data_IF_505794618527
#
_entry.id   IF_505794618527
#
_cell.length_a   1.000
_cell.length_b   1.000
_cell.length_c   1.000
_cell.angle_alpha   90.00
_cell.angle_beta   90.00
_cell.angle_gamma   90.00
#
_symmetry.space_group_name_H-M   'P 1'
#
loop_
_entity.id
_entity.type
_entity.pdbx_description
1 polymer ?
#
# COMPACT_ATOMS: atom_id res chain seq x y z
N UNK A 1 -0.25 -4.95 -6.21
CA UNK A 1 -1.96 -5.29 -6.28
C UNK A 1 -2.62 -4.00 -6.11
N UNK A 2 -2.38 -3.41 -4.74
CA UNK A 2 -3.24 -2.27 -4.34
C UNK A 2 -3.32 -1.03 -5.56
N UNK A 3 -2.07 -0.62 -5.83
CA UNK A 3 -1.52 0.26 -7.18
C UNK A 3 -2.72 -0.69 -8.70
N UNK A 4 -2.47 -1.22 -8.74
CA UNK A 4 -3.40 -1.73 -9.53
C UNK A 4 -4.86 -1.90 -9.64
N UNK A 5 -5.57 -2.06 -8.44
CA UNK A 5 -6.58 -2.13 -8.00
C UNK A 5 -7.18 -0.80 -8.35
N UNK A 6 -6.17 0.26 -7.59
CA UNK A 6 -6.51 1.55 -7.23
C UNK A 6 -6.96 2.19 -9.33
N UNK A 7 -5.78 1.67 -9.57
CA UNK A 7 -5.59 2.24 -11.45
C UNK A 7 -6.84 1.37 -11.98
N UNK A 8 -7.72 0.33 -11.52
CA UNK A 8 -8.71 -0.15 -12.56
C UNK A 8 -9.83 0.51 -12.46
N UNK A 9 -10.17 1.33 -10.52
CA UNK A 9 -11.40 1.60 -10.37
C UNK A 9 -11.49 2.71 -10.18
N UNK A 10 -10.94 4.01 -10.34
CA UNK A 10 -10.36 5.53 -9.85
C UNK A 10 -9.96 6.04 -11.17
N UNK A 11 -10.15 7.26 -11.26
CA UNK A 11 -9.08 8.01 -12.07
C UNK A 11 -8.35 8.86 -10.92
N UNK A 12 -7.68 8.43 -10.22
CA UNK A 12 -6.86 9.13 -9.11
C UNK A 12 -5.28 9.28 -9.74
N UNK A 13 -5.17 9.87 -9.39
CA UNK A 13 -3.15 9.69 -8.77
C UNK A 13 -2.84 9.04 -7.97
N UNK A 14 -2.50 7.99 -8.37
CA UNK A 14 -1.46 6.93 -7.35
C UNK A 14 0.01 7.16 -7.05
N UNK A 15 -0.01 7.87 -6.06
CA UNK A 15 1.36 7.54 -5.04
C UNK A 15 1.71 6.44 -4.45
N UNK A 16 2.86 5.93 -5.06
CA UNK A 16 3.13 4.59 -4.31
C UNK A 16 4.23 4.86 -2.96
N UNK A 17 4.05 4.89 -2.00
CA UNK A 17 5.56 4.81 -1.28
C UNK A 17 5.87 3.37 -0.34
N UNK A 18 7.07 3.41 -0.67
CA UNK A 18 7.84 1.93 -0.08
C UNK A 18 9.47 2.20 0.37
N UNK A 19 10.10 1.78 1.23
CA UNK A 19 10.97 1.25 1.28
C UNK A 19 12.30 0.70 0.96
N UNK A 20 11.67 0.77 -0.79
CA UNK A 20 12.54 -0.67 -1.43
C UNK A 20 12.64 0.02 -2.74
N UNK A 21 13.53 0.56 -3.44
CA UNK A 21 13.33 0.79 -4.82
C UNK A 21 13.13 0.08 -5.74
N UNK A 22 13.52 -1.33 -5.50
CA UNK A 22 12.58 -2.25 -6.92
C UNK A 22 11.21 -2.61 -6.61
N UNK A 23 10.66 -2.44 -5.49
CA UNK A 23 9.40 -2.54 -5.48
C UNK A 23 8.80 -1.08 -5.73
N UNK A 24 9.40 0.04 -5.70
CA UNK A 24 9.15 0.92 -6.30
C UNK A 24 8.73 1.20 -7.68
N UNK A 25 9.68 0.57 -8.29
CA UNK A 25 10.03 0.57 -9.52
C UNK A 25 8.73 -0.45 -10.42
N UNK A 26 8.46 -1.43 -9.77
CA UNK A 26 7.34 -2.07 -9.54
C UNK A 26 6.30 -1.96 -9.73
N UNK A 27 6.13 -0.95 -8.61
CA UNK A 27 4.98 -0.18 -9.00
C UNK A 27 4.41 0.68 -9.39
N UNK A 28 5.57 1.31 -10.37
CA UNK A 28 5.82 2.40 -11.51
C UNK A 28 4.90 1.46 -12.77
N UNK A 29 5.68 0.55 -12.67
CA UNK A 29 5.02 -0.73 -13.89
C UNK A 29 4.29 -0.99 -13.89
N UNK A 30 3.56 -1.20 -12.54
CA UNK A 30 2.05 -1.26 -12.34
C UNK A 30 0.89 -0.25 -12.67
N UNK A 31 1.37 0.84 -12.98
CA UNK A 31 0.84 1.84 -12.95
C UNK A 31 0.49 3.18 -11.78
N UNK A 32 1.52 3.34 -11.01
CA UNK A 32 1.73 4.14 -10.27
C UNK A 32 2.15 5.43 -10.35
N UNK A 33 1.31 6.54 -10.53
CA UNK A 33 1.67 7.73 -11.35
C UNK A 33 3.17 8.22 -10.51
N UNK A 34 3.25 8.05 -9.53
CA UNK A 34 4.66 8.61 -8.55
C UNK A 34 4.97 7.27 -7.73
N UNK A 35 6.36 7.54 -6.97
CA UNK A 35 6.63 6.36 -6.65
C UNK A 35 7.91 7.03 -5.51
N UNK A 36 7.70 6.76 -4.22
CA UNK A 36 8.35 7.91 -3.27
C UNK A 36 9.52 6.96 -2.26
N UNK A 37 10.96 6.88 -2.17
CA UNK A 37 11.06 5.99 -0.97
C UNK A 37 10.79 6.89 0.26
N UNK A 38 10.40 6.27 1.09
CA UNK A 38 9.67 7.13 2.55
C UNK A 38 11.35 7.06 3.63
N UNK A 39 12.56 6.46 3.04
CA UNK A 39 13.57 6.59 3.73
C UNK A 39 14.18 7.54 3.81
N UNK A 40 13.99 8.57 2.62
CA UNK A 40 14.58 10.10 2.09
C UNK A 40 13.55 10.74 3.07
N UNK A 41 14.33 11.39 3.68
CA UNK A 41 14.02 12.55 4.94
C UNK A 41 13.19 13.58 4.58
N UNK A 42 12.74 13.69 2.69
CA UNK A 42 11.84 14.70 2.54
C UNK A 42 10.85 14.37 1.86
N UNK A 43 10.38 12.63 1.99
CA UNK A 43 9.17 12.15 1.29
C UNK A 43 8.20 12.77 1.61
N UNK A 44 8.07 13.14 2.57
CA UNK A 44 6.69 14.35 3.25
C UNK A 44 6.51 15.44 2.30
N UNK A 45 7.64 16.14 1.73
CA UNK A 45 7.61 16.99 1.10
C UNK A 45 7.38 16.88 -0.40
N UNK A 46 7.79 15.89 -0.94
CA UNK A 46 7.07 15.62 -1.90
C UNK A 46 6.19 15.31 -2.21
N UNK A 47 5.46 14.52 -0.99
CA UNK A 47 4.19 13.72 -1.38
C UNK A 47 3.10 15.12 -1.51
N UNK A 48 3.13 16.21 -0.13
CA UNK A 48 2.78 17.41 -0.68
C UNK A 48 2.73 18.33 -1.58
N UNK A 49 3.95 18.25 -2.15
CA UNK A 49 4.55 18.97 -3.39
C UNK A 49 3.46 18.37 -4.96
N UNK A 50 3.53 16.85 -4.99
CA UNK A 50 2.60 16.31 -5.85
C UNK A 50 1.01 16.56 -5.31
N UNK A 51 1.19 16.79 -4.50
CA UNK A 51 -0.88 16.98 -4.36
C UNK A 51 -0.77 18.58 -4.17
N UNK A 52 -0.07 19.20 -4.73
CA UNK A 52 -0.07 20.61 -4.76
C UNK A 52 -0.25 21.51 -3.60
N UNK A 53 0.93 20.95 -2.39
CA UNK A 53 0.76 21.34 -1.39
C UNK A 53 -0.48 21.08 -0.04
N UNK A 54 -1.90 20.48 -1.00
CA UNK A 54 -3.12 20.07 0.02
C UNK A 54 -3.29 19.18 0.75
N UNK A 55 -1.95 17.88 0.71
CA UNK A 55 -2.11 16.92 0.89
C UNK A 55 -2.95 15.67 -0.07
N UNK A 56 -2.67 14.78 0.54
CA UNK A 56 -3.10 13.20 -0.19
C UNK A 56 -4.87 13.32 0.16
N UNK A 57 -5.97 13.16 -1.00
CA UNK A 57 -6.95 13.09 -0.53
C UNK A 57 -7.41 11.32 0.34
N UNK A 58 -7.04 10.52 -0.33
CA UNK A 58 -6.49 9.27 0.62
C UNK A 58 -5.43 8.67 0.92
N UNK A 59 -5.24 8.19 2.08
CA UNK A 59 -4.14 7.05 2.20
C UNK A 59 -4.41 6.05 2.43
N UNK A 60 -4.20 4.83 1.75
CA UNK A 60 -4.06 3.09 2.22
C UNK A 60 -2.93 2.71 2.87
N UNK A 61 -2.77 2.60 4.14
CA UNK A 61 -1.68 1.97 4.85
C UNK A 61 -1.62 0.48 4.86
N UNK A 62 -0.58 -0.18 4.17
CA UNK A 62 -0.52 -2.07 4.14
C UNK A 62 0.44 -2.01 4.92
N UNK A 63 0.74 -1.59 5.49
CA UNK A 63 2.17 -1.89 6.61
C UNK A 63 1.80 -1.53 8.50
N UNK A 64 0.90 -0.48 8.23
CA UNK A 64 0.73 -0.07 9.57
C UNK A 64 1.91 -0.36 11.15
N UNK A 65 2.81 0.46 10.35
CA UNK A 65 3.80 0.78 11.48
C UNK A 65 4.03 2.09 11.89
N UNK A 66 4.85 2.35 12.93
CA UNK A 66 5.00 3.77 13.69
C UNK A 66 5.01 4.88 12.35
N UNK A 67 6.58 4.19 11.94
CA UNK A 67 6.80 5.34 10.79
C UNK A 67 5.75 5.87 9.67
N UNK A 68 5.36 4.72 9.20
CA UNK A 68 4.24 4.86 8.25
C UNK A 68 2.74 5.47 8.57
N UNK A 69 2.52 5.03 9.81
CA UNK A 69 1.41 6.11 10.84
C UNK A 69 2.00 7.28 10.50
N UNK A 70 2.92 7.80 10.63
CA UNK A 70 3.24 9.47 10.96
C UNK A 70 3.29 9.80 9.77
N UNK A 71 3.79 9.41 8.61
CA UNK A 71 3.83 9.78 7.59
C UNK A 71 2.40 10.02 6.77
N UNK A 72 1.63 9.37 7.18
CA UNK A 72 0.33 9.17 7.04
C UNK A 72 -0.94 10.45 6.95
N UNK A 73 -0.46 10.44 8.66
CA UNK A 73 -1.08 11.94 9.39
C UNK A 73 -0.15 13.28 8.89
N UNK A 74 1.00 12.75 8.09
CA UNK A 74 1.81 14.15 7.83
C UNK A 74 0.86 14.56 6.55
N UNK A 75 0.91 13.80 5.03
CA UNK A 75 0.71 13.83 4.43
C UNK A 75 -0.88 13.81 4.23
N UNK A 76 -1.77 13.68 5.03
CA UNK A 76 -3.66 13.64 4.31
C UNK A 76 -3.65 15.22 4.55
N UNK A 77 -4.90 15.45 4.00
CA UNK A 77 -5.31 16.49 3.44
C UNK A 77 -6.37 16.75 4.80
N UNK A 78 -7.32 18.09 4.78
CA UNK A 78 -8.44 17.82 5.26
C UNK A 78 -9.52 17.23 4.58
N UNK A 79 -10.04 17.08 5.67
CA UNK A 79 -11.02 15.87 5.11
C UNK A 79 -10.99 14.82 4.19
N UNK A 80 -9.70 13.98 4.47
CA UNK A 80 -8.95 13.33 4.38
C UNK A 80 -9.47 11.89 4.73
N UNK A 81 -9.17 10.45 4.06
CA UNK A 81 -9.61 9.54 4.27
C UNK A 81 -8.07 8.63 4.70
N UNK A 82 -8.12 7.81 6.09
CA UNK A 82 -6.85 7.31 5.83
C UNK A 82 -7.50 5.72 6.39
N UNK A 83 -7.12 4.46 5.72
CA UNK A 83 -7.46 3.26 5.79
C UNK A 83 -6.64 2.72 5.95
N UNK A 84 -6.21 2.10 7.18
CA UNK A 84 -5.34 0.95 8.14
C UNK A 84 -5.78 -0.50 7.60
N UNK A 85 -4.48 -1.14 6.46
CA UNK A 85 -5.01 -2.72 6.36
C UNK A 85 -4.11 -3.56 7.47
N UNK A 86 -2.39 -2.74 6.95
CA UNK A 86 -1.52 -3.71 8.02
C UNK A 86 -1.98 -3.91 9.09
N UNK A 87 -0.65 -4.94 9.51
CA UNK A 87 -0.73 -5.53 10.74
C UNK A 87 0.26 -5.45 11.40
N UNK A 88 1.28 -4.56 11.15
CA UNK A 88 2.74 -4.87 11.09
C UNK A 88 2.57 -4.12 12.83
N UNK A 89 1.96 -3.53 13.93
CA UNK A 89 1.78 -3.05 14.80
C UNK A 89 2.40 -1.89 15.67
N UNK A 90 2.22 -2.11 16.88
CA UNK A 90 3.32 -0.97 17.05
C UNK A 90 1.81 0.22 17.50
N UNK A 91 2.68 1.50 18.21
CA UNK A 91 1.67 2.91 18.68
C UNK A 91 2.67 4.36 18.42
N UNK A 92 1.13 4.96 18.03
CA UNK A 92 1.78 6.61 18.19
C UNK A 92 1.12 6.89 18.91
N UNK A 93 1.51 8.34 19.28
CA UNK A 93 0.94 9.36 19.65
C UNK A 93 0.46 10.66 19.19
N UNK A 94 -0.56 10.42 19.27
CA UNK A 94 -1.50 11.42 18.12
C UNK A 94 -2.31 12.25 18.90
N UNK A 95 -2.74 13.54 18.76
CA UNK A 95 -3.06 14.55 19.34
C UNK A 95 -4.38 14.12 18.88
N UNK A 96 -5.65 14.29 19.35
CA UNK A 96 -6.76 14.10 19.48
C UNK A 96 -7.47 15.43 18.83
N UNK A 97 -7.11 16.41 18.99
CA UNK A 97 -7.86 17.87 18.29
C UNK A 97 -7.27 17.22 16.91
N UNK A 98 -6.46 16.98 16.70
CA UNK A 98 -5.90 16.59 15.23
C UNK A 98 -6.96 16.58 14.27
N UNK A 99 -7.99 15.55 14.97
CA UNK A 99 -8.83 14.57 13.98
C UNK A 99 -10.17 15.46 13.88
N UNK A 100 -10.28 16.16 14.66
CA UNK A 100 -11.71 17.07 14.50
C UNK A 100 -10.94 18.43 13.75
N UNK A 101 -10.41 19.01 14.07
CA UNK A 101 -9.28 19.99 13.29
C UNK A 101 -9.09 19.86 11.88
N UNK A 102 -8.58 18.85 11.25
CA UNK A 102 -8.82 18.64 9.80
C UNK A 102 -10.05 17.52 9.53
N UNK A 103 -11.00 17.74 10.31
CA UNK A 103 -12.12 16.66 9.97
C UNK A 103 -11.65 15.74 9.22
N UNK A 104 -11.06 14.53 9.48
CA UNK A 104 -10.36 13.30 9.06
C UNK A 104 -11.04 12.34 9.19
N UNK A 105 -11.22 11.21 7.79
CA UNK A 105 -11.53 9.91 8.31
C UNK A 105 -10.87 8.99 8.49
N UNK A 106 -10.74 7.78 9.95
CA UNK A 106 -9.90 6.77 9.84
C UNK A 106 -10.45 5.41 10.11
N UNK A 107 -9.96 4.35 9.26
CA UNK A 107 -11.08 3.65 8.93
C UNK A 107 -10.08 1.91 9.06
N UNK A 108 -10.34 1.31 9.65
CA UNK A 108 -9.65 -0.04 9.85
C UNK A 108 -10.10 -1.00 8.51
N UNK A 109 -9.37 -1.96 7.64
CA UNK A 109 -9.93 -2.69 7.05
C UNK A 109 -9.20 -4.14 6.97
N UNK A 110 -10.23 -5.20 7.51
CA UNK A 110 -9.59 -6.32 7.98
C UNK A 110 -9.93 -7.57 6.89
N UNK A 111 -9.11 -7.94 6.29
CA UNK A 111 -9.58 -8.76 5.28
C UNK A 111 -10.38 -8.91 4.45
N UNK A 112 -11.21 -9.47 3.31
CA UNK A 112 -12.16 -9.25 2.39
C UNK A 112 -13.65 -10.35 2.73
N UNK A 113 -15.13 -9.82 2.05
CA UNK A 113 -15.88 -10.68 2.41
C UNK A 113 -15.54 -12.00 0.53
N UNK A 114 -16.80 -12.69 0.71
CA UNK A 114 -17.24 -13.37 -0.64
C UNK A 114 -17.68 -12.27 -1.58
N UNK A 115 -18.48 -10.99 -1.59
CA UNK A 115 -18.17 -10.27 -2.60
C UNK A 115 -17.60 -9.20 -3.08
N UNK A 116 -16.12 -8.94 -1.90
CA UNK A 116 -14.93 -8.27 -2.40
C UNK A 116 -14.13 -9.25 -3.28
N UNK A 117 -14.61 -10.66 -2.49
CA UNK A 117 -13.22 -11.87 -3.83
C UNK A 117 -14.03 -11.42 -5.18
N UNK A 118 -15.68 -11.30 -4.94
CA UNK A 118 -15.83 -11.94 -6.91
C UNK A 118 -15.80 -10.63 -7.30
N UNK A 119 -15.83 -9.14 -6.97
CA UNK A 119 -15.58 -7.93 -7.60
C UNK A 119 -14.14 -8.03 -7.89
N UNK A 120 -13.06 -8.70 -7.18
CA UNK A 120 -11.38 -9.06 -7.42
C UNK A 120 -11.45 -9.66 -8.72
N UNK A 121 -12.34 -10.44 -8.61
CA UNK A 121 -12.21 -11.69 -9.50
C UNK A 121 -12.79 -11.46 -11.17
N UNK A 122 -13.43 -10.46 -11.17
CA UNK A 122 -14.05 -10.14 -12.22
C UNK A 122 -13.23 -8.83 -12.81
N UNK A 123 -12.65 -8.41 -11.93
CA UNK A 123 -11.39 -7.60 -12.22
C UNK A 123 -10.56 -8.03 -13.20
N UNK A 124 -9.78 -9.18 -12.57
CA UNK A 124 -8.94 -10.47 -12.88
C UNK A 124 -9.49 -10.55 -14.27
N UNK A 125 -10.39 -11.20 -14.75
CA UNK A 125 -11.49 -12.10 -15.55
C UNK A 125 -10.61 -10.30 -16.86
N UNK A 126 -11.01 -9.37 -16.54
CA UNK A 126 -10.98 -8.60 -17.43
C UNK A 126 -9.19 -7.82 -17.85
N UNK A 127 -8.49 -8.80 -17.03
CA UNK A 127 -6.97 -8.30 -17.86
C UNK A 127 -6.45 -7.29 -16.96
N UNK A 128 -7.27 -6.65 -16.05
CA UNK A 128 -6.44 -5.16 -15.72
C UNK A 128 -5.55 -5.73 -14.39
N UNK A 129 -5.83 -7.17 -13.65
CA UNK A 129 -4.77 -7.69 -12.77
C UNK A 129 -4.18 -8.52 -13.41
N UNK A 130 -2.73 -8.14 -12.32
CA UNK A 130 -1.43 -8.65 -13.00
C UNK A 130 -0.64 -9.47 -11.77
N UNK A 131 -1.09 -10.19 -11.30
CA UNK A 131 0.08 -10.63 -9.97
C UNK A 131 1.04 -10.50 -10.47
N UNK A 132 2.03 -9.96 -9.54
CA UNK A 132 3.53 -10.36 -9.45
C UNK A 132 4.09 -11.56 -8.93
N UNK A 133 4.09 -12.84 -9.73
CA UNK A 133 4.96 -14.07 -8.86
C UNK A 133 6.15 -13.85 -9.82
N UNK A 134 6.74 -13.94 -8.29
CA UNK A 134 8.59 -13.69 -8.21
C UNK A 134 9.19 -15.14 -8.43
N UNK A 135 8.38 -16.12 -7.42
CA UNK A 135 9.00 -17.36 -7.31
C UNK A 135 8.02 -18.45 -7.47
N UNK A 136 8.25 -19.41 -8.06
CA UNK A 136 7.55 -20.67 -7.85
C UNK A 136 8.31 -21.60 -6.98
N UNK A 137 7.52 -22.67 -6.43
CA UNK A 137 8.29 -23.14 -5.18
C UNK A 137 7.88 -24.91 -5.46
N UNK A 138 8.02 -25.97 -5.31
CA UNK A 138 7.08 -27.40 -4.87
C UNK A 138 6.93 -27.34 -3.57
N UNK A 139 6.09 -28.53 -3.40
CA UNK A 139 5.30 -28.03 -1.78
C UNK A 139 6.43 -28.81 -0.47
N UNK A 140 7.63 -29.52 -0.61
CA UNK A 140 8.96 -30.05 0.07
C UNK A 140 10.14 -28.73 0.20
N UNK A 141 9.84 -27.92 -0.91
CA UNK A 141 10.23 -26.37 -0.58
C UNK A 141 9.74 -25.28 0.24
N UNK A 142 8.33 -25.71 0.97
CA UNK A 142 7.46 -24.62 1.85
C UNK A 142 8.55 -24.02 2.71
N UNK A 143 9.55 -24.79 3.15
CA UNK A 143 10.37 -24.03 4.27
C UNK A 143 11.67 -23.02 4.09
N UNK A 144 11.70 -23.48 2.27
CA UNK A 144 12.81 -22.26 2.04
C UNK A 144 12.13 -21.46 1.00
N UNK A 145 10.87 -21.42 0.64
CA UNK A 145 9.94 -20.26 0.75
C UNK A 145 9.75 -19.43 1.89
N UNK A 146 9.78 -19.72 3.19
CA UNK A 146 9.55 -19.01 3.71
C UNK A 146 10.69 -18.55 4.32
N UNK A 147 11.65 -19.10 4.63
CA UNK A 147 13.39 -18.50 4.52
C UNK A 147 13.31 -16.97 3.36
N UNK A 148 12.95 -17.50 2.26
CA UNK A 148 13.36 -16.04 1.44
C UNK A 148 12.32 -15.13 1.45
N UNK A 149 10.97 -15.47 2.04
CA UNK A 149 10.36 -14.43 2.52
C UNK A 149 10.56 -13.90 3.43
N UNK A 150 11.13 -14.37 4.28
CA UNK A 150 11.68 -13.90 5.83
C UNK A 150 12.85 -12.59 5.14
N UNK A 151 13.45 -13.32 4.20
CA UNK A 151 14.78 -12.66 3.64
C UNK A 151 14.42 -11.80 3.15
N UNK A 152 13.43 -11.47 2.58
CA UNK A 152 12.88 -10.22 1.78
C UNK A 152 13.35 -10.00 -0.20
N UNK A 153 13.56 -12.00 -0.09
CA UNK A 153 13.86 -12.12 -1.67
C UNK A 153 12.73 -12.26 -2.35
N UNK A 154 11.26 -12.22 -2.12
CA UNK A 154 10.32 -12.51 -2.74
C UNK A 154 10.25 -10.88 -2.99
N UNK A 155 9.76 -10.62 -4.58
CA UNK A 155 8.89 -9.57 -4.90
C UNK A 155 7.73 -9.92 -5.21
N UNK A 156 6.72 -9.15 -5.31
CA UNK A 156 5.35 -9.29 -5.13
C UNK A 156 5.14 -10.64 -4.34
N UNK A 157 4.62 -11.95 -5.44
CA UNK A 157 3.96 -12.90 -4.84
C UNK A 157 4.96 -14.35 -4.60
N UNK A 158 5.10 -15.25 -3.73
CA UNK A 158 5.45 -16.18 -4.23
C UNK A 158 4.27 -17.58 -4.29
N UNK A 159 4.64 -18.41 -5.14
CA UNK A 159 3.60 -20.00 -4.93
C UNK A 159 4.13 -21.15 -4.90
N UNK A 160 3.03 -22.03 -4.00
CA UNK A 160 3.96 -23.23 -3.54
C UNK A 160 2.84 -23.76 -4.51
N UNK A 161 3.63 -24.80 -5.35
CA UNK A 161 3.12 -26.02 -6.21
C UNK A 161 2.86 -26.82 -5.08
N UNK A 162 1.26 -27.50 -5.30
CA UNK A 162 1.24 -29.01 -4.67
C UNK A 162 2.01 -30.25 -5.98
#
# INVERSE_FOLDING_TARGET
>A
MGVQIANAITDAKIICVDIDDQKLSTAKEMGADFVINSKESDASEKIMSICNGKGADSVVDFVNAPPTAKLDFAVLRKRGNLVLVGLFGGSIELSLVTIPLKSITIQGAYTGNYDDMVELLALARKGTLNPVISKRYNLDECNTALEDLKARKILGRAVINP
#
